data_IF_501124003785
#
_entry.id   IF_501124003785
#
_cell.length_a   1.000
_cell.length_b   1.000
_cell.length_c   1.000
_cell.angle_alpha   90.00
_cell.angle_beta   90.00
_cell.angle_gamma   90.00
#
_symmetry.space_group_name_H-M   'P 1'
#
loop_
_entity.id
_entity.type
_entity.pdbx_description
1 polymer ?
#
# COMPACT_ATOMS: atom_id res chain seq x y z
N UNK A 1 -8.92 -9.72 17.30
CA UNK A 1 -9.95 -9.07 16.58
C UNK A 1 -10.16 -9.27 14.94
N UNK A 2 -9.47 -8.23 14.31
CA UNK A 2 -9.72 -8.56 12.93
C UNK A 2 -9.14 -9.63 12.65
N UNK A 3 -8.17 -10.45 12.49
CA UNK A 3 -7.70 -11.83 12.35
C UNK A 3 -8.71 -13.06 12.58
N UNK A 4 -9.60 -12.70 13.63
CA UNK A 4 -10.70 -13.82 14.19
C UNK A 4 -12.16 -13.33 13.31
N UNK A 5 -12.32 -12.31 13.09
CA UNK A 5 -13.23 -11.26 12.15
C UNK A 5 -13.20 -12.33 10.84
N UNK A 6 -11.80 -12.39 10.14
CA UNK A 6 -11.29 -12.77 8.66
C UNK A 6 -11.63 -14.16 9.05
N UNK A 7 -11.23 -14.82 9.78
CA UNK A 7 -11.11 -16.36 10.03
C UNK A 7 -13.01 -16.67 9.55
N UNK A 8 -13.67 -16.28 10.47
CA UNK A 8 -15.40 -16.09 10.40
C UNK A 8 -15.56 -16.10 9.18
N UNK A 9 -15.10 -14.70 8.16
CA UNK A 9 -15.35 -14.62 7.12
C UNK A 9 -15.07 -16.49 6.25
N UNK A 10 -13.93 -16.69 6.25
CA UNK A 10 -13.47 -17.69 4.91
C UNK A 10 -14.16 -18.75 5.82
N UNK A 11 -14.42 -19.42 7.00
CA UNK A 11 -15.41 -20.07 7.53
C UNK A 11 -16.62 -20.24 6.27
N UNK A 12 -17.31 -19.02 6.61
CA UNK A 12 -18.33 -19.01 5.45
C UNK A 12 -18.39 -19.30 3.93
N UNK A 13 -17.30 -19.80 3.36
CA UNK A 13 -16.58 -19.79 2.07
C UNK A 13 -17.01 -21.35 2.18
N UNK A 14 -16.41 -21.79 3.45
CA UNK A 14 -16.04 -23.00 3.44
C UNK A 14 -17.34 -23.59 3.76
N UNK A 15 -18.22 -23.07 4.34
CA UNK A 15 -19.70 -24.00 4.42
C UNK A 15 -20.46 -23.71 3.26
N UNK A 16 -20.51 -22.93 2.58
CA UNK A 16 -21.38 -22.46 1.11
C UNK A 16 -20.74 -23.73 0.51
N UNK A 17 -19.69 -24.17 0.36
CA UNK A 17 -18.61 -25.45 -0.67
C UNK A 17 -19.05 -26.66 -0.62
N UNK A 18 -19.45 -26.61 1.12
CA UNK A 18 -20.44 -28.00 1.71
C UNK A 18 -21.59 -28.11 1.96
N UNK A 19 -22.55 -26.80 1.68
CA UNK A 19 -23.86 -26.50 0.97
C UNK A 19 -23.84 -27.03 -0.35
N UNK A 20 -23.38 -26.26 -1.03
CA UNK A 20 -23.64 -26.78 -2.57
C UNK A 20 -23.06 -27.95 -3.29
N UNK A 21 -22.59 -29.03 -2.44
CA UNK A 21 -22.32 -30.18 -2.68
C UNK A 21 -20.47 -30.06 -3.59
N UNK A 22 -19.70 -29.09 -3.54
CA UNK A 22 -18.72 -28.75 -3.86
C UNK A 22 -17.07 -29.20 -3.54
N UNK A 23 -17.68 -29.46 -2.28
CA UNK A 23 -16.27 -29.53 -1.10
C UNK A 23 -15.34 -30.40 -1.67
N UNK A 24 -15.53 -31.68 -1.48
CA UNK A 24 -14.88 -32.78 -1.93
C UNK A 24 -14.04 -32.51 -2.95
N UNK A 25 -14.49 -32.07 -4.33
CA UNK A 25 -13.90 -31.88 -5.73
C UNK A 25 -13.32 -30.31 -6.03
N UNK A 26 -12.96 -29.60 -4.70
CA UNK A 26 -12.38 -28.08 -5.03
C UNK A 26 -11.29 -28.40 -4.07
N UNK A 27 -9.80 -28.13 -4.83
CA UNK A 27 -8.69 -27.34 -4.30
C UNK A 27 -9.01 -25.96 -3.39
N UNK A 28 -8.93 -26.33 -2.10
CA UNK A 28 -9.13 -25.02 -1.47
C UNK A 28 -7.35 -24.57 -0.92
N UNK A 29 -6.77 -23.55 -1.15
CA UNK A 29 -5.69 -23.21 -0.89
C UNK A 29 -5.46 -22.06 -0.12
N UNK A 30 -5.07 -21.91 1.56
CA UNK A 30 -5.54 -20.95 2.40
C UNK A 30 -3.58 -20.41 2.39
N UNK A 31 -3.71 -19.28 2.11
CA UNK A 31 -2.34 -18.61 2.47
C UNK A 31 -2.42 -17.54 4.06
N UNK A 32 -1.44 -18.05 4.95
CA UNK A 32 -1.51 -17.02 6.03
C UNK A 32 -1.24 -15.54 5.67
N UNK A 33 -1.58 -14.47 5.21
CA UNK A 33 -0.14 -13.39 5.18
C UNK A 33 0.13 -13.26 3.45
N UNK A 34 0.79 -12.43 2.98
CA UNK A 34 1.26 -12.34 1.86
C UNK A 34 3.12 -12.18 2.01
N UNK A 35 3.35 -11.88 3.28
CA UNK A 35 5.10 -11.29 3.74
C UNK A 35 4.63 -11.67 5.00
N UNK A 36 5.99 -11.30 5.59
CA UNK A 36 5.99 -11.35 7.56
C UNK A 36 5.26 -10.56 8.47
N UNK A 37 5.02 -10.16 8.90
CA UNK A 37 4.13 -9.15 9.83
C UNK A 37 4.65 -7.69 9.73
N UNK A 38 4.01 -6.82 9.81
CA UNK A 38 4.68 -4.89 8.89
C UNK A 38 4.87 -4.18 10.45
N UNK A 39 6.16 -3.67 10.12
CA UNK A 39 6.52 -3.13 11.04
C UNK A 39 6.38 -1.19 10.41
N UNK A 40 5.44 -0.92 9.62
CA UNK A 40 5.10 0.06 9.31
C UNK A 40 4.35 1.29 10.65
N UNK A 41 3.79 0.64 11.21
CA UNK A 41 3.41 1.60 12.42
C UNK A 41 4.37 1.72 13.04
N UNK A 42 5.29 1.73 12.78
CA UNK A 42 7.06 2.32 13.63
C UNK A 42 7.12 1.95 14.97
N UNK A 43 8.08 2.98 15.77
CA UNK A 43 8.46 2.23 16.86
C UNK A 43 7.26 2.50 18.08
N UNK A 44 6.44 3.08 17.92
CA UNK A 44 5.00 3.37 18.79
C UNK A 44 3.73 3.01 18.54
N UNK A 45 3.54 2.26 16.96
CA UNK A 45 1.89 2.49 16.08
C UNK A 45 2.09 3.81 15.55
N UNK A 46 0.75 3.23 14.96
CA UNK A 46 0.40 4.56 14.49
C UNK A 46 -1.19 4.03 14.56
N UNK A 47 -1.88 5.64 14.26
CA UNK A 47 -3.23 6.53 14.83
C UNK A 47 -3.92 5.76 13.09
N UNK A 48 -3.16 6.41 12.03
CA UNK A 48 -3.05 6.12 10.55
C UNK A 48 -2.09 5.93 9.80
N UNK A 49 -2.41 4.23 9.08
CA UNK A 49 -1.70 3.78 8.31
C UNK A 49 -0.98 4.65 7.57
N UNK A 50 -1.51 5.35 6.89
CA UNK A 50 -0.97 6.72 5.54
C UNK A 50 -0.23 7.55 6.43
N UNK A 51 0.41 7.85 7.35
CA UNK A 51 1.18 8.78 7.96
C UNK A 51 2.42 8.45 7.82
N UNK A 52 2.60 6.95 8.15
CA UNK A 52 4.43 6.51 7.43
C UNK A 52 4.52 6.32 6.20
N UNK A 53 3.65 6.38 5.44
CA UNK A 53 3.63 6.24 4.09
C UNK A 53 4.06 8.02 3.30
N UNK A 54 3.38 8.59 3.93
CA UNK A 54 3.95 10.33 4.06
C UNK A 54 5.20 10.80 4.78
N UNK A 55 5.63 9.81 5.50
CA UNK A 55 7.34 10.25 6.33
C UNK A 55 6.81 10.92 7.37
N UNK A 56 5.57 10.97 7.85
CA UNK A 56 4.70 11.69 8.95
C UNK A 56 4.73 10.63 10.52
N UNK A 57 5.22 11.03 11.25
CA UNK A 57 5.31 10.46 12.58
C UNK A 57 4.53 10.90 13.71
N UNK A 58 3.15 10.18 14.23
CA UNK A 58 2.18 10.39 14.86
C UNK A 58 2.89 10.78 16.72
N UNK A 59 2.56 11.97 17.26
CA UNK A 59 3.01 11.74 18.76
C UNK A 59 2.31 11.02 19.39
N UNK A 60 3.74 10.09 20.46
CA UNK A 60 3.14 8.89 20.96
C UNK A 60 1.95 9.12 22.75
N UNK A 61 2.38 10.65 23.32
CA UNK A 61 1.53 10.93 24.15
C UNK A 61 0.07 11.35 23.29
N UNK A 62 -0.16 11.95 21.68
CA UNK A 62 -1.60 11.83 21.46
C UNK A 62 -2.27 10.76 21.37
N UNK A 63 -1.59 9.23 20.88
CA UNK A 63 -1.99 8.33 20.17
C UNK A 63 -2.25 7.17 22.33
N UNK A 64 -1.64 7.79 22.88
CA UNK A 64 -1.86 7.45 24.24
C UNK A 64 -3.20 8.18 24.71
N UNK A 65 -3.46 8.99 24.64
CA UNK A 65 -4.99 9.84 24.58
C UNK A 65 -5.85 9.60 23.75
N UNK A 66 -5.77 8.85 22.91
CA UNK A 66 -6.49 8.32 21.34
C UNK A 66 -6.54 7.05 21.71
N UNK A 67 -6.16 5.93 22.66
CA UNK A 67 -5.68 4.97 22.79
C UNK A 67 -7.05 3.42 22.76
N UNK A 68 -8.76 4.24 23.25
CA UNK A 68 -9.65 3.76 23.31
C UNK A 68 -10.46 3.12 21.44
N UNK A 69 -9.87 4.42 20.75
CA UNK A 69 -10.02 4.40 19.63
C UNK A 69 -9.22 3.48 18.63
N UNK A 70 -8.52 2.59 18.91
CA UNK A 70 -7.34 1.85 18.30
C UNK A 70 -8.52 0.83 18.41
N UNK A 71 -8.59 0.15 17.08
CA UNK A 71 -9.49 -1.17 16.26
C UNK A 71 -11.07 -0.78 16.23
N UNK A 72 -11.43 1.09 15.95
CA UNK A 72 -12.87 1.17 15.96
C UNK A 72 -12.78 1.56 14.13
N UNK A 73 -13.63 2.08 14.15
CA UNK A 73 -14.33 2.96 13.03
C UNK A 73 -13.55 4.56 12.46
N UNK A 74 -12.85 4.86 13.50
CA UNK A 74 -12.83 6.12 13.78
C UNK A 74 -11.03 6.30 13.33
N UNK A 75 -10.22 4.92 13.69
CA UNK A 75 -8.48 5.12 12.55
C UNK A 75 -8.32 3.62 11.67
N UNK A 76 -7.41 3.75 11.23
CA UNK A 76 -6.52 2.94 10.31
C UNK A 76 -5.29 2.75 10.81
N UNK A 77 -5.82 1.85 12.28
CA UNK A 77 -4.45 1.85 12.86
C UNK A 77 -3.67 0.80 12.87
N UNK A 78 -1.94 1.43 12.80
CA UNK A 78 -1.49 -0.22 12.83
C UNK A 78 -0.75 -0.63 14.50
N UNK A 79 -0.22 -1.62 14.35
CA UNK A 79 1.09 -1.74 15.52
C UNK A 79 2.37 -1.82 15.33
N UNK A 80 3.00 -1.57 16.31
CA UNK A 80 4.53 -1.10 16.39
C UNK A 80 5.19 -2.21 16.03
N UNK A 81 6.73 -2.10 15.84
CA UNK A 81 7.29 -2.81 15.44
C UNK A 81 7.65 -4.21 16.15
N UNK A 82 7.28 -3.85 18.00
CA UNK A 82 8.14 -4.82 19.06
C UNK A 82 6.77 -5.84 18.63
N UNK A 83 5.45 -5.99 18.47
CA UNK A 83 4.54 -6.73 17.69
C UNK A 83 4.65 -7.22 16.30
N UNK A 84 5.06 -6.50 15.33
CA UNK A 84 5.86 -7.22 14.07
C UNK A 84 6.92 -8.18 14.73
N UNK A 85 7.91 -7.77 14.90
CA UNK A 85 8.83 -9.25 15.68
C UNK A 85 7.96 -10.37 16.24
N UNK A 86 7.11 -10.09 17.52
CA UNK A 86 6.54 -11.11 18.01
C UNK A 86 5.75 -12.11 17.28
N UNK A 87 4.82 -11.65 16.42
CA UNK A 87 3.77 -12.19 15.38
C UNK A 87 5.24 -13.08 14.40
N UNK A 88 6.32 -12.46 13.67
CA UNK A 88 7.19 -13.50 13.26
C UNK A 88 7.78 -14.37 13.74
N UNK A 89 8.24 -14.49 15.19
CA UNK A 89 8.89 -15.38 16.13
C UNK A 89 8.60 -16.51 15.70
N UNK A 90 9.13 -17.87 15.40
CA UNK A 90 10.71 -17.73 15.98
C UNK A 90 11.76 -17.12 14.94
N UNK A 91 11.14 -16.39 13.72
CA UNK A 91 11.81 -16.00 12.48
C UNK A 91 12.40 -14.56 12.73
N UNK A 92 13.49 -14.36 12.29
CA UNK A 92 14.26 -13.07 12.17
C UNK A 92 13.88 -12.26 11.40
N UNK A 93 13.87 -10.64 11.23
CA UNK A 93 12.89 -10.04 10.55
C UNK A 93 11.45 -10.12 10.58
N UNK A 94 10.93 -8.97 9.67
CA UNK A 94 9.65 -9.17 9.04
C UNK A 94 9.15 -8.70 7.75
N UNK A 95 8.10 -8.13 7.25
CA UNK A 95 7.68 -7.11 6.02
C UNK A 95 8.69 -6.32 5.39
N UNK A 96 9.31 -6.41 4.64
CA UNK A 96 10.33 -6.14 3.64
C UNK A 96 11.64 -6.44 3.97
N UNK A 97 12.04 -7.21 4.46
CA UNK A 97 13.38 -7.92 4.46
C UNK A 97 13.48 -9.09 4.23
N UNK A 98 13.42 -9.13 3.01
CA UNK A 98 13.58 -10.57 1.75
C UNK A 98 15.02 -11.35 2.24
N UNK A 99 15.54 -11.29 2.89
CA UNK A 99 17.29 -11.93 3.35
C UNK A 99 16.64 -13.23 4.68
N UNK A 100 15.57 -12.84 5.69
CA UNK A 100 15.37 -13.35 6.35
C UNK A 100 13.52 -14.34 6.49
N UNK A 101 13.74 -15.04 7.34
CA UNK A 101 12.09 -16.21 6.91
C UNK A 101 10.93 -15.25 7.86
N UNK A 102 11.26 -14.02 8.44
CA UNK A 102 10.34 -13.50 9.19
C UNK A 102 9.89 -12.09 8.00
N UNK A 103 10.53 -12.01 7.19
CA UNK A 103 9.99 -11.27 6.11
C UNK A 103 9.11 -12.27 4.82
N UNK A 104 9.81 -13.09 4.37
CA UNK A 104 9.00 -14.39 3.67
C UNK A 104 8.54 -15.57 3.59
N UNK A 105 8.70 -15.96 4.78
CA UNK A 105 7.99 -17.53 5.32
C UNK A 105 6.47 -17.29 5.75
N UNK A 106 5.60 -18.38 4.85
CA UNK A 106 4.28 -17.44 4.86
C UNK A 106 3.63 -19.38 5.77
N UNK A 107 2.53 -19.47 6.39
CA UNK A 107 2.12 -20.53 6.30
C UNK A 107 1.03 -20.90 5.43
N UNK A 108 0.69 -22.15 4.84
CA UNK A 108 0.34 -22.68 3.86
C UNK A 108 -0.94 -23.60 4.84
N UNK A 109 -2.09 -23.69 4.05
CA UNK A 109 -2.64 -25.09 4.02
C UNK A 109 -3.69 -25.52 2.86
N UNK A 110 -3.17 -26.95 2.21
CA UNK A 110 -4.54 -27.18 1.35
C UNK A 110 -5.03 -28.55 1.78
N UNK A 111 -6.66 -28.11 0.85
CA UNK A 111 -7.89 -29.12 1.32
C UNK A 111 -7.94 -29.48 -0.15
N UNK A 112 -7.82 -30.56 -0.58
CA UNK A 112 -8.75 -31.25 -1.78
C UNK A 112 -9.37 -32.70 -0.99
N UNK A 113 -10.61 -33.02 -0.39
CA UNK A 113 -10.88 -33.96 -0.06
C UNK A 113 -10.79 -35.18 -0.77
N UNK A 114 -10.69 -35.16 -2.08
CA UNK A 114 -10.92 -35.99 -3.87
C UNK A 114 -9.45 -36.83 -4.13
N UNK A 115 -8.55 -35.98 -3.82
CA UNK A 115 -7.00 -35.83 -4.36
C UNK A 115 -6.03 -35.79 -2.90
N UNK A 116 -6.40 -35.02 -1.68
CA UNK A 116 -4.73 -34.99 -1.14
C UNK A 116 -5.71 -36.33 0.02
N UNK A 117 -5.34 -37.46 -0.09
CA UNK A 117 -6.12 -38.27 1.22
C UNK A 117 -4.67 -38.82 2.39
N UNK A 118 -3.75 -38.28 1.94
CA UNK A 118 -2.69 -38.08 3.42
C UNK A 118 -3.33 -36.65 4.09
N UNK A 119 -3.92 -37.06 4.76
CA UNK A 119 -3.90 -35.65 6.05
C UNK A 119 -3.96 -35.88 7.15
N UNK A 120 -3.61 -34.01 7.77
CA UNK A 120 -3.16 -34.05 9.44
C UNK A 120 -1.59 -34.20 9.04
N UNK A 121 -0.96 -33.98 7.82
CA UNK A 121 0.75 -34.36 7.70
C UNK A 121 1.33 -32.39 7.47
N UNK A 122 2.80 -32.55 7.91
CA UNK A 122 3.45 -31.44 7.18
C UNK A 122 4.13 -31.72 6.02
N UNK A 123 4.54 -30.84 5.18
CA UNK A 123 5.05 -30.74 4.08
C UNK A 123 6.16 -30.02 4.62
N UNK A 124 7.56 -30.64 4.62
CA UNK A 124 8.49 -29.88 4.61
C UNK A 124 9.65 -29.37 3.49
N UNK A 125 9.08 -29.91 1.73
CA UNK A 125 9.29 -29.42 1.03
C UNK A 125 9.60 -27.92 0.54
N UNK A 126 10.55 -27.12 0.40
CA UNK A 126 10.54 -25.53 -0.07
C UNK A 126 9.95 -25.52 -1.49
N UNK A 127 8.80 -24.74 -0.81
CA UNK A 127 7.88 -23.84 -1.67
C UNK A 127 8.22 -22.65 -2.02
N UNK A 128 7.56 -21.98 -3.33
CA UNK A 128 7.67 -20.69 -3.31
C UNK A 128 6.36 -19.83 -4.01
N UNK A 129 5.54 -18.99 -3.75
CA UNK A 129 4.34 -18.48 -4.16
C UNK A 129 4.38 -18.54 -5.62
N UNK A 130 5.02 -18.79 -6.48
CA UNK A 130 5.00 -18.62 -7.77
C UNK A 130 4.50 -20.53 -8.39
N UNK A 131 4.76 -20.84 -7.29
CA UNK A 131 4.27 -22.65 -7.71
C UNK A 131 2.70 -23.10 -7.92
N UNK A 132 1.92 -22.22 -6.98
CA UNK A 132 0.75 -21.88 -7.14
C UNK A 132 0.00 -21.83 -8.16
N UNK A 133 0.21 -21.51 -9.13
CA UNK A 133 -0.17 -20.98 -11.02
C UNK A 133 0.07 -22.20 -11.10
N UNK A 134 0.79 -23.03 -11.44
CA UNK A 134 1.28 -24.47 -12.16
C UNK A 134 0.53 -25.45 -11.27
N UNK A 135 0.13 -25.37 -10.10
CA UNK A 135 -0.44 -26.65 -9.46
C UNK A 135 -1.90 -26.17 -9.56
N UNK A 136 -2.24 -25.28 -9.65
CA UNK A 136 -3.93 -24.80 -10.06
C UNK A 136 -4.10 -25.34 -11.26
N UNK A 137 -3.13 -25.44 -12.51
CA UNK A 137 -3.58 -26.08 -13.94
C UNK A 137 -3.11 -27.53 -13.64
N UNK A 138 -2.06 -27.79 -13.17
CA UNK A 138 -1.87 -29.28 -13.04
C UNK A 138 -3.27 -29.63 -12.23
N UNK A 139 -3.52 -29.43 -11.46
CA UNK A 139 -5.20 -29.80 -10.73
C UNK A 139 -6.16 -29.75 -11.82
N UNK A 140 -6.54 -28.86 -12.54
CA UNK A 140 -7.00 -28.84 -13.67
C UNK A 140 -6.94 -29.45 -14.37
N UNK A 141 -5.98 -29.93 -14.47
CA UNK A 141 -5.66 -30.98 -15.78
C UNK A 141 -5.24 -30.17 -17.20
N UNK A 142 -4.80 -28.85 -16.79
CA UNK A 142 -4.31 -28.21 -18.23
C UNK A 142 -3.00 -28.04 -18.06
N UNK A 143 -2.52 -27.30 -19.05
CA UNK A 143 -1.13 -26.78 -19.66
C UNK A 143 -0.98 -25.05 -19.58
N UNK A 144 0.27 -24.58 -19.23
CA UNK A 144 0.48 -23.45 -19.44
C UNK A 144 0.26 -23.39 -20.77
N UNK A 145 -0.12 -22.09 -21.17
CA UNK A 145 -0.38 -21.63 -22.56
C UNK A 145 1.27 -21.33 -22.78
N UNK A 146 1.59 -22.14 -24.57
CA UNK A 146 2.32 -20.77 -25.11
C UNK A 146 2.09 -19.68 -25.69
N UNK A 147 0.68 -19.47 -26.13
CA UNK A 147 0.39 -18.40 -26.72
C UNK A 147 -0.80 -17.71 -25.80
N UNK A 148 -1.14 -16.76 -25.68
CA UNK A 148 -2.21 -16.05 -25.47
C UNK A 148 -2.69 -14.34 -26.21
N UNK A 149 -3.77 -15.00 -27.35
CA UNK A 149 -4.47 -13.84 -28.01
C UNK A 149 -3.45 -13.48 -29.02
N UNK A 150 -2.61 -14.69 -29.31
CA UNK A 150 -1.36 -14.91 -30.19
C UNK A 150 -0.24 -13.71 -30.02
N UNK A 151 -0.09 -13.62 -28.55
CA UNK A 151 1.35 -12.92 -27.83
C UNK A 151 1.62 -14.36 -27.01
N UNK A 152 3.29 -14.74 -27.38
CA UNK A 152 3.77 -15.61 -27.16
C UNK A 152 3.95 -14.81 -25.32
N UNK A 153 3.93 -16.71 -24.51
CA UNK A 153 4.01 -16.18 -23.26
C UNK A 153 4.95 -16.33 -22.66
N UNK A 154 5.45 -15.81 -21.58
CA UNK A 154 6.50 -15.97 -20.65
C UNK A 154 6.84 -17.78 -20.07
N UNK A 155 8.13 -18.15 -20.38
CA UNK A 155 8.07 -19.70 -19.39
C UNK A 155 7.49 -19.20 -17.82
N UNK A 156 6.96 -20.60 -17.26
CA UNK A 156 6.65 -20.62 -15.94
C UNK A 156 7.76 -21.07 -14.90
N UNK A 157 8.50 -19.96 -14.41
CA UNK A 157 9.26 -20.25 -13.06
C UNK A 157 8.74 -20.95 -12.15
N UNK A 158 7.66 -21.43 -11.73
CA UNK A 158 6.80 -22.33 -10.95
C UNK A 158 7.12 -23.54 -11.37
N UNK A 159 7.21 -24.63 -10.04
CA UNK A 159 6.94 -26.03 -10.36
C UNK A 159 5.63 -26.19 -9.45
N UNK A 160 4.23 -27.62 -9.77
CA UNK A 160 3.63 -28.51 -9.39
C UNK A 160 3.82 -28.79 -8.22
N UNK A 161 3.08 -28.19 -7.21
CA UNK A 161 3.07 -29.30 -5.54
C UNK A 161 2.64 -30.31 -5.46
N UNK A 162 1.57 -30.74 -6.81
CA UNK A 162 1.00 -31.97 -6.33
C UNK A 162 1.75 -33.11 -5.83
N UNK A 163 2.72 -33.36 -6.62
CA UNK A 163 3.89 -34.14 -5.94
C UNK A 163 3.96 -34.35 -4.65
N UNK A 164 3.66 -33.58 -3.97
CA UNK A 164 3.83 -33.63 -2.46
C UNK A 164 2.31 -33.80 -1.66
N UNK A 165 1.33 -33.89 -2.42
CA UNK A 165 -0.18 -34.16 -2.15
C UNK A 165 -0.17 -35.38 -1.05
N UNK A 166 -0.03 -36.82 -1.70
CA UNK A 166 0.24 -37.69 -0.74
C UNK A 166 1.16 -38.26 -0.40
N UNK A 167 2.47 -37.55 -0.60
CA UNK A 167 3.94 -38.17 -0.35
C UNK A 167 4.20 -36.94 0.51
N UNK A 168 4.61 -36.94 2.21
CA UNK A 168 5.39 -36.07 3.07
C UNK A 168 6.99 -36.07 2.75
N UNK A 169 7.52 -37.41 2.46
CA UNK A 169 8.81 -37.38 1.78
C UNK A 169 9.08 -37.23 0.81
N UNK A 170 8.42 -37.14 0.24
CA UNK A 170 8.81 -36.37 -1.27
C UNK A 170 9.85 -35.68 -1.62
N UNK A 171 11.30 -35.80 -2.49
CA UNK A 171 11.79 -34.81 -2.71
C UNK A 171 11.70 -33.28 -3.38
N UNK A 172 12.05 -31.98 -2.77
CA UNK A 172 11.50 -31.21 -3.10
C UNK A 172 11.88 -30.87 -4.33
N UNK A 173 11.27 -30.24 -6.07
CA UNK A 173 10.69 -30.19 -7.11
C UNK A 173 11.63 -28.95 -7.37
N UNK A 174 11.85 -27.93 -6.23
CA UNK A 174 11.91 -26.25 -6.05
C UNK A 174 13.45 -26.57 -5.52
N UNK A 175 14.82 -26.56 -5.96
CA UNK A 175 16.04 -26.49 -5.82
C UNK A 175 16.75 -25.10 -5.60
N UNK A 176 15.89 -24.17 -6.14
CA UNK A 176 16.61 -22.23 -6.34
C UNK A 176 15.77 -21.65 -6.23
N UNK A 177 15.68 -21.03 -5.21
CA UNK A 177 14.99 -19.20 -5.09
C UNK A 177 15.82 -18.30 -4.96
N UNK A 178 15.68 -17.01 -5.22
CA UNK A 178 16.06 -15.94 -5.09
C UNK A 178 15.11 -15.14 -4.70
N UNK A 179 15.80 -14.35 -3.37
CA UNK A 179 14.47 -13.04 -2.81
C UNK A 179 15.38 -11.79 -2.94
N UNK A 180 14.52 -10.53 -3.35
CA UNK A 180 15.15 -9.53 -3.11
C UNK A 180 13.90 -8.11 -2.92
N UNK A 181 14.01 -7.32 -1.56
CA UNK A 181 13.63 -6.50 -1.78
C UNK A 181 14.01 -4.98 -1.24
N UNK A 182 14.24 -3.95 -1.72
CA UNK A 182 15.23 -3.16 -0.96
C UNK A 182 16.29 -3.03 -0.74
N UNK A 183 17.25 -3.74 -1.25
CA UNK A 183 18.46 -4.65 -1.40
C UNK A 183 18.74 -5.79 -0.36
N UNK A 184 17.64 -5.75 0.23
CA UNK A 184 17.66 -7.24 1.21
C UNK A 184 17.42 -7.95 0.72
N UNK A 185 18.58 -9.24 0.56
CA UNK A 185 18.58 -10.07 -0.37
C UNK A 185 19.38 -11.84 -0.12
N UNK A 186 18.74 -12.90 -0.76
CA UNK A 186 18.50 -13.97 -0.13
C UNK A 186 18.46 -15.43 -1.28
N UNK A 187 19.34 -16.64 -1.45
CA UNK A 187 19.38 -17.36 -1.87
C UNK A 187 19.12 -18.88 -1.44
N UNK A 188 18.20 -19.39 -1.85
CA UNK A 188 18.45 -20.72 -1.59
C UNK A 188 18.72 -21.94 -2.52
N UNK A 189 18.86 -23.04 -2.19
CA UNK A 189 19.36 -23.72 -2.72
C UNK A 189 19.76 -24.71 -1.84
N UNK A 190 18.73 -25.77 -2.46
CA UNK A 190 19.04 -27.59 -1.81
C UNK A 190 19.10 -27.60 -0.29
N UNK A 191 18.76 -27.25 0.81
CA UNK A 191 18.91 -27.10 1.79
C UNK A 191 19.54 -26.12 2.70
N UNK A 192 20.27 -25.03 2.01
CA UNK A 192 21.09 -23.74 2.42
C UNK A 192 20.78 -22.63 2.26
N UNK A 193 20.56 -21.72 3.02
CA UNK A 193 19.92 -20.00 2.57
C UNK A 193 21.30 -19.56 2.85
N UNK A 194 21.89 -18.37 1.77
CA UNK A 194 22.74 -17.23 2.53
C UNK A 194 21.97 -15.36 1.91
N UNK A 195 22.27 -15.28 2.83
CA UNK A 195 21.25 -14.04 3.52
C UNK A 195 21.90 -12.84 3.41
N UNK A 196 21.64 -11.81 2.57
CA UNK A 196 22.32 -10.45 3.28
C UNK A 196 21.51 -9.40 3.49
N UNK A 197 21.09 -8.91 4.76
CA UNK A 197 21.13 -7.84 5.29
C UNK A 197 21.17 -6.30 4.89
N UNK A 198 20.57 -5.27 4.20
CA UNK A 198 21.03 -4.66 3.56
C UNK A 198 21.35 -3.30 4.77
N UNK A 199 20.94 -3.00 5.57
CA UNK A 199 20.83 -2.64 6.74
C UNK A 199 19.27 -1.34 6.62
N UNK A 200 18.64 -1.71 5.61
CA UNK A 200 17.38 -0.70 5.75
C UNK A 200 16.04 -1.55 6.75
N UNK A 201 16.23 -0.41 7.80
CA UNK A 201 14.83 -1.17 8.58
C UNK A 201 14.08 -1.14 8.12
N UNK A 202 12.39 -1.68 8.18
CA UNK A 202 11.60 -1.26 7.72
C UNK A 202 10.68 -0.24 8.56
N UNK A 203 10.61 0.12 9.81
CA UNK A 203 9.87 1.46 10.23
C UNK A 203 11.14 2.58 9.79
N UNK A 204 11.92 2.81 8.95
CA UNK A 204 12.10 4.25 8.56
C UNK A 204 12.16 4.18 7.31
N UNK A 205 11.02 5.23 6.46
CA UNK A 205 10.42 5.11 5.41
C UNK A 205 11.32 5.63 4.59
N UNK A 206 12.32 7.04 5.10
CA UNK A 206 12.75 8.23 3.84
C UNK A 206 13.73 8.27 4.04
N UNK A 207 14.63 7.21 4.61
CA UNK A 207 16.47 6.84 4.50
C UNK A 207 16.66 5.97 3.91
N UNK A 208 17.67 6.59 3.11
CA UNK A 208 18.29 5.73 1.89
C UNK A 208 19.82 5.52 2.49
N UNK A 209 19.73 3.86 1.99
CA UNK A 209 21.57 3.12 2.54
C UNK A 209 22.41 2.91 1.26
N UNK A 210 23.54 3.32 1.43
CA UNK A 210 24.65 2.92 0.61
C UNK A 210 24.86 1.67 0.39
N UNK A 211 24.69 0.86 -0.50
CA UNK A 211 25.11 -0.52 -1.51
C UNK A 211 26.60 -0.98 -0.79
N UNK A 212 26.79 -1.89 -0.73
CA UNK A 212 28.40 -2.31 -0.06
C UNK A 212 29.11 -1.66 0.96
N UNK A 213 28.60 -1.23 2.15
CA UNK A 213 28.95 -0.66 3.32
C UNK A 213 28.87 -2.13 3.93
N UNK A 214 29.28 -1.71 5.11
CA UNK A 214 30.35 -2.52 6.47
C UNK A 214 28.83 -3.37 7.21
N UNK A 215 27.89 -2.47 7.02
CA UNK A 215 26.34 -4.08 7.26
C UNK A 215 25.79 -4.51 6.31
N UNK A 216 26.61 -4.88 5.20
CA UNK A 216 26.15 -5.65 4.14
C UNK A 216 26.82 -6.97 4.44
N UNK A 217 26.69 -7.59 5.53
CA UNK A 217 27.39 -8.66 5.75
C UNK A 217 26.60 -10.09 5.38
N UNK A 218 27.36 -11.00 4.16
CA UNK A 218 26.46 -12.39 4.30
C UNK A 218 26.26 -13.35 5.28
N UNK A 219 25.23 -14.05 5.88
CA UNK A 219 25.33 -15.08 6.31
C UNK A 219 24.75 -16.26 5.85
N UNK A 220 25.03 -17.61 6.49
CA UNK A 220 24.75 -18.50 5.93
C UNK A 220 23.95 -19.67 6.91
N UNK A 221 23.11 -20.02 6.46
CA UNK A 221 22.12 -21.32 7.19
C UNK A 221 22.01 -22.28 6.41
N UNK A 222 21.88 -23.20 7.27
CA UNK A 222 21.17 -24.77 7.04
C UNK A 222 20.12 -24.70 7.19
N UNK A 223 18.73 -24.54 6.53
CA UNK A 223 17.41 -24.45 7.09
C UNK A 223 16.96 -26.11 7.02
N UNK A 224 17.48 -27.34 6.98
CA UNK A 224 17.03 -28.42 7.18
C UNK A 224 17.19 -28.88 8.66
N UNK A 225 18.46 -27.86 8.86
CA UNK A 225 19.06 -28.03 10.53
C UNK A 225 18.14 -26.98 11.56
N UNK A 226 18.26 -25.97 10.83
CA UNK A 226 18.27 -24.64 11.73
C UNK A 226 17.04 -24.19 11.08
N UNK A 227 15.79 -24.40 11.38
CA UNK A 227 14.18 -23.79 10.84
C UNK A 227 14.19 -22.13 11.03
N UNK A 228 14.70 -21.67 11.92
CA UNK A 228 14.62 -20.59 11.89
C UNK A 228 15.91 -18.92 11.78
N UNK A 229 16.28 -19.85 11.48
CA UNK A 229 17.97 -19.33 10.83
C UNK A 229 18.80 -18.30 11.91
N UNK A 230 18.72 -19.05 12.62
CA UNK A 230 19.66 -18.83 14.07
C UNK A 230 21.01 -19.38 14.65
N UNK A 231 21.80 -19.84 13.62
CA UNK A 231 23.19 -20.59 13.37
C UNK A 231 24.12 -19.97 12.20
N UNK A 232 24.58 -18.91 12.47
CA UNK A 232 25.24 -18.22 11.25
C UNK A 232 26.71 -19.27 10.88
N UNK A 233 26.71 -19.89 10.13
CA UNK A 233 27.48 -20.75 9.38
C UNK A 233 28.82 -20.32 8.43
N UNK A 234 28.73 -18.77 8.42
CA UNK A 234 29.46 -17.76 6.85
C UNK A 234 30.66 -18.24 7.68
N UNK A 235 31.51 -18.42 8.83
CA UNK A 235 32.72 -19.09 8.87
C UNK A 235 32.89 -20.11 9.28
N UNK A 236 32.12 -21.07 9.16
CA UNK A 236 32.13 -22.00 9.26
C UNK A 236 32.26 -22.83 7.59
N UNK A 237 31.73 -22.65 6.68
CA UNK A 237 31.60 -22.73 5.58
C UNK A 237 31.54 -21.62 4.83
N UNK A 238 32.59 -21.16 4.40
CA UNK A 238 33.13 -19.96 3.38
C UNK A 238 33.18 -20.24 1.82
N UNK A 239 33.54 -21.43 1.81
CA UNK A 239 33.11 -21.87 0.18
C UNK A 239 31.51 -21.91 -0.37
N UNK A 240 31.04 -22.78 0.85
CA UNK A 240 29.66 -22.55 0.58
C UNK A 240 29.01 -21.52 0.20
N UNK A 241 29.00 -20.50 1.14
CA UNK A 241 28.47 -18.97 0.87
C UNK A 241 28.90 -18.62 -0.65
N UNK A 242 30.03 -18.80 -0.30
CA UNK A 242 30.72 -17.85 -1.94
C UNK A 242 29.81 -18.77 -3.04
N UNK A 243 29.72 -20.01 -3.18
CA UNK A 243 28.84 -21.17 -4.30
C UNK A 243 27.72 -20.23 -4.46
N UNK A 244 27.11 -19.78 -2.81
CA UNK A 244 25.41 -19.15 -3.02
C UNK A 244 25.33 -17.93 -3.37
N UNK A 245 26.41 -16.74 -3.29
CA UNK A 245 26.21 -15.16 -3.69
C UNK A 245 26.61 -15.66 -5.21
N UNK A 246 27.41 -16.45 -6.03
CA UNK A 246 27.88 -16.12 -7.35
C UNK A 246 26.02 -16.93 -8.08
N UNK A 247 25.95 -18.02 -7.50
CA UNK A 247 23.97 -18.20 -7.96
C UNK A 247 23.36 -17.08 -7.69
N UNK A 248 23.35 -16.49 -6.41
CA UNK A 248 22.48 -15.24 -6.23
C UNK A 248 22.79 -14.18 -7.43
N UNK A 249 23.98 -14.04 -7.77
CA UNK A 249 24.31 -13.22 -8.67
C UNK A 249 23.78 -13.66 -10.53
N UNK A 250 24.13 -14.97 -10.51
CA UNK A 250 23.71 -15.60 -11.79
C UNK A 250 22.13 -15.80 -12.02
N UNK A 251 21.24 -15.94 -10.72
CA UNK A 251 19.84 -15.85 -10.75
C UNK A 251 19.15 -14.35 -10.77
N UNK A 252 20.06 -13.43 -10.47
CA UNK A 252 20.00 -11.74 -10.22
C UNK A 252 19.85 -11.04 -11.86
N UNK A 253 20.96 -11.68 -12.58
CA UNK A 253 21.67 -11.29 -13.89
C UNK A 253 20.03 -12.09 -14.87
N UNK A 254 19.99 -13.15 -14.63
CA UNK A 254 18.77 -13.92 -15.47
C UNK A 254 17.00 -12.98 -15.19
N UNK A 255 17.03 -12.85 -14.16
CA UNK A 255 15.65 -12.00 -13.49
C UNK A 255 15.31 -10.53 -13.90
N UNK A 256 16.67 -9.97 -14.07
CA UNK A 256 16.64 -8.32 -14.22
C UNK A 256 16.78 -7.74 -13.06
N UNK A 257 16.75 -8.61 -11.77
CA UNK A 257 17.20 -8.03 -10.87
C UNK A 257 17.72 -6.91 -10.36
N UNK A 258 19.56 -6.83 -11.09
CA UNK A 258 20.27 -5.58 -11.12
C UNK A 258 19.86 -4.33 -12.10
N UNK A 259 20.13 -3.52 -11.56
CA UNK A 259 20.67 -2.65 -10.31
C UNK A 259 19.81 -3.02 -9.35
N UNK A 260 20.49 -3.21 -8.15
CA UNK A 260 19.53 -3.25 -6.46
C UNK A 260 19.39 -1.29 -6.16
N UNK A 261 17.91 -2.28 -5.68
CA UNK A 261 17.87 -0.31 -5.41
C UNK A 261 17.33 -0.58 -3.66
N UNK A 262 17.23 0.88 -2.78
CA UNK A 262 16.69 0.18 -1.14
C UNK A 262 15.91 1.70 -1.26
N UNK A 263 15.41 2.11 -1.69
CA UNK A 263 14.57 3.33 -1.87
C UNK A 263 13.49 2.68 -3.33
N UNK A 264 11.84 3.62 -2.98
CA UNK A 264 11.45 3.46 -4.10
C UNK A 264 11.40 4.50 -4.87
N UNK A 265 10.91 4.01 -6.46
CA UNK A 265 11.28 5.20 -7.68
C UNK A 265 10.45 6.46 -7.35
N UNK A 266 9.93 6.78 -6.36
CA UNK A 266 9.16 8.16 -6.30
C UNK A 266 9.73 9.03 -5.18
N UNK A 267 10.54 8.10 -4.72
CA UNK A 267 11.29 8.95 -3.34
C UNK A 267 12.56 9.84 -3.95
N UNK A 268 13.23 8.94 -5.04
CA UNK A 268 14.88 8.73 -5.16
C UNK A 268 14.82 10.07 -6.03
N UNK A 269 13.59 10.70 -6.73
CA UNK A 269 13.81 12.20 -7.34
C UNK A 269 14.46 12.05 -8.65
N UNK A 270 15.73 10.43 -9.27
CA UNK A 270 16.01 10.55 -10.02
C UNK A 270 14.84 9.86 -11.28
N UNK A 271 14.27 8.99 -10.80
CA UNK A 271 13.71 8.45 -12.14
C UNK A 271 11.95 8.98 -12.54
N UNK A 272 11.70 8.75 -13.63
CA UNK A 272 10.54 9.24 -13.73
C UNK A 272 9.97 8.14 -14.44
N UNK A 273 8.73 8.18 -13.53
CA UNK A 273 7.92 6.89 -13.93
C UNK A 273 6.94 7.43 -14.81
N UNK A 274 6.86 7.22 -16.01
CA UNK A 274 5.85 7.61 -17.20
C UNK A 274 4.38 7.30 -16.52
N UNK A 275 4.23 8.77 -16.62
CA UNK A 275 2.65 9.53 -16.67
C UNK A 275 1.94 9.33 -18.08
N UNK A 276 0.27 8.84 -18.02
CA UNK A 276 -0.35 9.56 -18.62
C UNK A 276 -1.11 10.57 -18.46
N UNK A 277 -0.80 11.66 -17.58
CA UNK A 277 -1.03 13.14 -17.62
C UNK A 277 0.13 13.86 -18.15
N UNK A 278 1.55 12.94 -18.14
CA UNK A 278 2.48 13.67 -18.52
C UNK A 278 2.94 15.11 -17.69
N UNK A 279 3.67 15.99 -18.24
CA UNK A 279 3.58 17.49 -17.43
C UNK A 279 2.33 18.45 -16.92
N UNK A 280 1.18 17.60 -17.35
CA UNK A 280 -0.02 18.74 -17.27
C UNK A 280 -0.30 19.02 -15.76
N UNK A 281 -0.37 20.43 -15.63
CA UNK A 281 -0.52 21.03 -14.41
C UNK A 281 -2.14 21.15 -13.85
N UNK A 282 -3.14 21.12 -15.09
CA UNK A 282 -4.76 21.38 -15.39
C UNK A 282 -5.71 20.32 -15.94
N UNK A 283 -6.51 19.95 -15.61
CA UNK A 283 -7.07 19.39 -16.05
C UNK A 283 -8.73 19.07 -15.78
N UNK A 284 -9.50 18.84 -16.67
CA UNK A 284 -10.83 18.70 -16.25
C UNK A 284 -11.60 17.35 -16.03
N UNK A 285 -12.29 17.21 -15.05
CA UNK A 285 -13.28 16.12 -15.20
C UNK A 285 -14.67 16.10 -14.64
N UNK A 286 -15.43 14.80 -15.20
CA UNK A 286 -16.89 15.23 -15.46
C UNK A 286 -17.44 13.82 -14.58
N UNK A 287 -18.44 13.66 -14.32
CA UNK A 287 -19.34 12.52 -14.00
C UNK A 287 -18.81 11.13 -14.15
N UNK A 288 -18.32 11.00 -15.57
CA UNK A 288 -17.41 10.19 -15.99
C UNK A 288 -16.58 9.38 -15.11
N UNK A 289 -15.73 10.11 -14.48
CA UNK A 289 -14.84 9.93 -13.81
C UNK A 289 -15.23 9.63 -12.35
N UNK A 290 -15.11 8.27 -12.20
CA UNK A 290 -15.68 7.63 -10.97
C UNK A 290 -14.39 6.45 -10.84
N UNK A 291 -14.15 6.51 -9.23
CA UNK A 291 -13.22 5.75 -9.18
C UNK A 291 -11.78 5.80 -10.25
N UNK A 292 -11.21 7.21 -10.07
CA UNK A 292 -10.08 7.27 -10.73
C UNK A 292 -8.64 7.15 -9.67
N UNK A 293 -7.64 5.85 -9.65
CA UNK A 293 -6.45 5.88 -9.01
C UNK A 293 -5.57 6.81 -8.62
N UNK A 294 -5.40 7.56 -7.71
CA UNK A 294 -4.43 8.94 -7.37
C UNK A 294 -3.43 8.93 -8.73
N UNK A 295 -2.89 8.20 -9.18
CA UNK A 295 -1.75 7.85 -9.69
C UNK A 295 -1.99 9.08 -11.14
N UNK A 296 -3.59 8.75 -11.29
CA UNK A 296 -4.06 9.37 -12.70
C UNK A 296 -4.51 10.40 -12.52
N UNK A 297 -4.46 11.53 -11.24
CA UNK A 297 -5.45 12.54 -10.93
C UNK A 297 -3.92 13.47 -10.90
N UNK A 298 -4.06 14.82 -11.30
CA UNK A 298 -3.56 15.83 -10.85
C UNK A 298 -3.02 16.15 -9.74
N UNK A 299 -1.72 15.78 -9.56
CA UNK A 299 -1.48 16.01 -7.65
C UNK A 299 -1.35 17.23 -7.56
N UNK A 300 -2.52 17.70 -6.56
CA UNK A 300 -2.49 19.07 -5.73
C UNK A 300 -2.03 18.95 -4.47
N UNK A 301 -1.35 17.48 -3.62
CA UNK A 301 -0.77 17.62 -2.65
C UNK A 301 0.57 18.46 -2.60
N UNK A 302 1.02 19.00 -1.21
CA UNK A 302 1.48 19.62 -0.69
C UNK A 302 2.12 20.84 -1.87
N UNK A 303 1.38 21.24 -2.57
CA UNK A 303 1.15 22.45 -3.21
C UNK A 303 0.03 23.34 -3.18
N UNK A 304 0.37 24.92 -4.07
CA UNK A 304 -0.80 25.71 -4.35
C UNK A 304 -1.55 25.23 -5.29
N UNK A 305 -2.81 25.03 -5.15
CA UNK A 305 -3.90 24.37 -6.21
C UNK A 305 -5.24 25.40 -6.21
N UNK A 306 -5.71 25.07 -6.99
CA UNK A 306 -7.32 25.69 -7.22
C UNK A 306 -8.11 23.83 -8.09
N UNK A 307 -9.29 24.07 -7.24
CA UNK A 307 -10.21 23.29 -7.38
C UNK A 307 -11.63 23.89 -8.04
N UNK A 308 -12.41 24.11 -8.85
CA UNK A 308 -13.04 24.85 -9.52
C UNK A 308 -13.89 23.87 -10.09
N UNK A 309 -15.37 23.79 -9.82
CA UNK A 309 -16.64 23.08 -10.11
C UNK A 309 -17.68 23.62 -11.06
N UNK A 310 -18.50 23.88 -11.90
CA UNK A 310 -19.75 24.39 -12.46
C UNK A 310 -20.79 23.14 -12.11
N UNK A 311 -22.00 23.77 -11.67
CA UNK A 311 -22.66 23.06 -11.00
C UNK A 311 -24.19 23.89 -11.35
N UNK A 312 -25.11 23.04 -11.87
CA UNK A 312 -26.69 23.94 -11.86
C UNK A 312 -27.25 22.87 -11.04
N UNK A 313 -27.78 23.89 -9.91
CA UNK A 313 -28.60 23.79 -8.28
C UNK A 313 -30.72 23.37 -9.70
N UNK A 314 -30.72 22.66 -9.12
CA UNK A 314 -32.34 22.04 -9.83
C UNK A 314 -33.71 23.41 -8.48
N UNK A 315 -34.60 23.20 -8.92
CA UNK A 315 -35.36 23.96 -8.12
C UNK A 315 -35.69 22.78 -7.34
N UNK A 316 -35.51 23.54 -6.36
CA UNK A 316 -35.43 22.53 -4.59
C UNK A 316 -34.23 22.40 -4.22
N UNK A 317 -33.31 22.85 -4.33
CA UNK A 317 -32.10 22.49 -3.65
C UNK A 317 -31.65 21.53 -4.32
N UNK A 318 -29.93 21.27 -4.27
CA UNK A 318 -29.07 20.34 -4.25
C UNK A 318 -28.20 19.89 -2.87
N UNK A 319 -28.02 18.30 -2.85
CA UNK A 319 -26.77 18.33 -1.80
C UNK A 319 -25.80 17.20 -2.39
N UNK A 320 -24.92 16.94 -1.47
CA UNK A 320 -24.04 15.95 -1.96
C UNK A 320 -22.36 15.76 -2.57
N UNK A 321 -21.65 14.78 -2.67
CA UNK A 321 -20.22 15.19 -3.35
C UNK A 321 -20.22 15.61 -4.70
N UNK A 322 -19.41 16.90 -5.03
CA UNK A 322 -19.17 17.32 -5.88
C UNK A 322 -17.73 16.77 -6.43
N UNK A 323 -17.05 16.92 -6.03
CA UNK A 323 -15.76 15.68 -6.13
C UNK A 323 -15.06 15.78 -4.98
N UNK A 324 -13.93 14.60 -4.35
CA UNK A 324 -13.39 14.27 -3.81
C UNK A 324 -12.25 13.42 -3.86
N UNK A 325 -11.19 13.22 -3.36
CA UNK A 325 -10.11 12.28 -3.53
C UNK A 325 -9.63 12.22 -2.11
N UNK A 326 -9.34 10.29 -2.03
CA UNK A 326 -8.84 9.91 -0.70
C UNK A 326 -10.16 9.44 0.05
N UNK A 327 -9.83 9.26 1.71
CA UNK A 327 -10.85 8.69 2.57
C UNK A 327 -11.09 9.12 3.77
N UNK A 328 -11.39 8.22 4.54
CA UNK A 328 -11.47 8.66 6.04
C UNK A 328 -9.92 8.70 6.91
N UNK A 329 -9.39 8.51 6.15
CA UNK A 329 -7.92 9.22 7.25
C UNK A 329 -6.99 9.91 6.02
N UNK A 330 -7.38 10.27 5.16
CA UNK A 330 -6.67 11.27 4.58
C UNK A 330 -7.27 11.73 3.22
N UNK A 331 -7.51 12.98 3.13
CA UNK A 331 -7.89 13.22 1.68
C UNK A 331 -8.60 14.42 1.46
N UNK A 332 -9.83 15.48 0.65
CA UNK A 332 -10.18 16.45 0.60
C UNK A 332 -11.92 15.98 -0.21
N UNK A 333 -12.54 16.74 0.00
CA UNK A 333 -13.88 16.75 -0.74
C UNK A 333 -14.77 17.72 -0.76
N UNK A 334 -14.78 18.22 -1.67
CA UNK A 334 -16.02 19.13 -2.02
C UNK A 334 -17.42 18.92 -2.22
N UNK A 335 -18.24 19.50 -1.47
CA UNK A 335 -19.79 18.78 -1.69
C UNK A 335 -20.69 20.08 -0.84
N UNK A 336 -21.93 19.45 -1.43
CA UNK A 336 -23.19 20.53 -0.77
C UNK A 336 -23.48 19.73 0.62
N UNK A 337 -23.64 19.98 1.80
CA UNK A 337 -24.37 19.71 2.80
C UNK A 337 -25.82 19.49 2.56
N UNK A 338 -26.71 18.83 3.65
CA UNK A 338 -27.82 18.44 3.78
C UNK A 338 -28.69 19.76 3.53
N UNK A 339 -27.99 20.90 3.74
CA UNK A 339 -29.04 22.15 3.71
C UNK A 339 -28.77 22.86 2.11
N UNK A 340 -27.95 21.93 1.15
CA UNK A 340 -27.40 23.17 0.06
C UNK A 340 -26.15 23.65 -0.15
N UNK A 341 -25.39 23.53 1.68
CA UNK A 341 -24.05 24.71 1.74
C UNK A 341 -23.22 24.49 0.61
N UNK A 342 -22.43 25.39 0.40
CA UNK A 342 -21.12 25.00 -0.39
C UNK A 342 -19.98 24.42 0.83
N UNK A 343 -19.24 23.50 0.81
CA UNK A 343 -18.64 23.40 2.11
C UNK A 343 -17.43 22.24 1.41
N UNK A 344 -16.22 22.98 1.92
CA UNK A 344 -14.83 22.24 1.63
C UNK A 344 -14.73 21.54 3.21
N UNK A 345 -14.42 19.83 2.83
CA UNK A 345 -13.60 19.47 3.91
C UNK A 345 -12.15 18.82 3.44
N UNK A 346 -10.97 19.00 4.04
CA UNK A 346 -9.95 18.17 4.11
C UNK A 346 -9.54 17.70 4.93
N UNK A 347 -8.89 16.42 5.57
CA UNK A 347 -8.33 15.87 6.09
C UNK A 347 -6.99 15.06 6.17
N UNK A 348 -6.26 15.28 7.12
CA UNK A 348 -5.16 15.11 7.09
C UNK A 348 -4.93 14.11 8.31
N UNK A 349 -4.95 12.68 7.99
CA UNK A 349 -4.29 11.85 8.87
C UNK A 349 -5.71 11.52 10.13
N UNK A 350 -6.51 11.74 9.90
CA UNK A 350 -7.65 11.92 10.54
C UNK A 350 -7.25 12.50 11.92
N UNK A 351 -6.13 13.22 11.83
CA UNK A 351 -6.06 14.38 13.05
C UNK A 351 -6.25 15.62 12.91
N UNK A 352 -6.15 16.10 11.50
CA UNK A 352 -6.19 17.41 11.24
C UNK A 352 -7.05 17.36 10.57
N UNK A 353 -8.25 17.79 10.54
CA UNK A 353 -9.31 18.09 10.39
C UNK A 353 -9.86 19.64 9.84
N UNK A 354 -9.92 20.19 8.93
CA UNK A 354 -10.04 21.57 8.47
C UNK A 354 -11.54 21.98 8.20
N UNK A 355 -12.24 22.55 7.74
CA UNK A 355 -13.81 22.13 6.97
C UNK A 355 -14.30 24.01 7.07
N UNK A 356 -14.18 24.06 5.77
CA UNK A 356 -14.88 25.49 4.93
C UNK A 356 -16.13 25.57 4.50
N UNK A 357 -16.87 26.59 5.04
CA UNK A 357 -18.70 26.52 4.60
C UNK A 357 -18.67 27.65 4.49
N UNK A 358 -19.73 27.84 3.33
CA UNK A 358 -20.33 29.18 3.44
C UNK A 358 -21.46 29.40 4.13
N UNK A 359 -21.99 30.51 4.19
CA UNK A 359 -22.86 30.99 5.33
C UNK A 359 -24.34 30.32 4.79
N UNK A 360 -24.63 30.31 3.91
CA UNK A 360 -26.14 30.41 2.76
C UNK A 360 -26.04 29.41 2.11
N UNK A 361 -26.94 28.42 1.92
CA UNK A 361 -27.38 27.41 0.38
C UNK A 361 -27.23 28.04 -1.12
N UNK A 362 -26.96 27.34 -2.00
CA UNK A 362 -26.65 27.84 -3.21
C UNK A 362 -28.71 27.69 -3.67
N UNK A 363 -28.65 29.07 -4.10
CA UNK A 363 -30.22 29.03 -4.66
C UNK A 363 -30.18 28.14 -6.09
N UNK A 364 -31.40 27.86 -6.60
CA UNK A 364 -31.47 27.41 -8.06
C UNK A 364 -30.90 28.11 -9.13
N UNK A 365 -30.10 27.42 -10.13
CA UNK A 365 -29.53 27.86 -11.33
C UNK A 365 -27.77 27.63 -10.94
N UNK A 366 -27.26 28.06 -12.27
CA UNK A 366 -26.18 27.72 -12.64
C UNK A 366 -25.10 28.75 -11.47
N UNK A 367 -23.92 27.56 -11.03
CA UNK A 367 -22.66 28.41 -10.24
C UNK A 367 -21.21 27.95 -10.35
N UNK A 368 -21.14 28.91 -10.25
CA UNK A 368 -18.97 28.08 -9.93
C UNK A 368 -18.47 28.23 -8.62
N UNK A 369 -18.17 26.97 -8.03
CA UNK A 369 -17.72 27.10 -6.62
C UNK A 369 -16.34 26.58 -6.97
N UNK A 370 -15.15 27.42 -6.05
CA UNK A 370 -14.01 27.47 -6.16
C UNK A 370 -12.92 27.27 -4.95
N UNK A 371 -12.11 26.67 -4.44
CA UNK A 371 -11.34 26.15 -3.72
C UNK A 371 -9.88 26.61 -4.63
N UNK A 372 -9.53 28.21 -3.40
CA UNK A 372 -8.04 28.36 -3.28
C UNK A 372 -7.20 28.37 -2.19
N UNK A 373 -6.14 27.28 -2.85
CA UNK A 373 -5.35 27.16 -1.64
C UNK A 373 -3.86 27.24 -2.19
N UNK A 374 -3.10 28.38 -0.88
CA UNK A 374 -2.07 28.46 -0.69
C UNK A 374 -1.45 28.13 0.15
N UNK A 375 -0.42 27.57 -0.53
CA UNK A 375 0.47 26.38 0.53
C UNK A 375 1.88 27.31 1.02
N UNK A 376 2.00 27.20 2.38
CA UNK A 376 3.08 28.18 2.86
C UNK A 376 4.81 27.66 2.49
N UNK A 377 4.64 26.40 1.90
CA UNK A 377 5.81 26.10 1.53
C UNK A 377 6.49 25.21 2.92
N UNK A 378 7.38 24.35 1.82
CA UNK A 378 7.93 23.10 3.11
C UNK A 378 6.77 21.52 3.16
N UNK A 379 7.98 20.56 3.91
CA UNK A 379 7.19 19.40 3.25
C UNK A 379 6.09 19.06 4.31
N UNK A 380 4.60 19.05 4.23
CA UNK A 380 3.19 18.68 4.71
C UNK A 380 3.04 19.77 5.56
N UNK A 381 3.56 20.91 5.03
CA UNK A 381 3.24 22.06 5.64
C UNK A 381 1.86 22.75 5.47
N UNK A 382 1.81 23.42 6.29
CA UNK A 382 -0.17 24.00 6.32
C UNK A 382 0.04 25.27 4.91
N UNK A 383 -1.49 25.76 4.85
CA UNK A 383 -1.36 26.98 3.98
C UNK A 383 -3.19 27.39 4.62
N UNK A 384 -3.32 28.36 3.59
CA UNK A 384 -4.58 28.96 3.58
C UNK A 384 -5.51 28.94 2.28
N UNK A 385 -6.85 28.28 2.73
CA UNK A 385 -7.88 27.55 1.54
C UNK A 385 -8.87 29.07 1.71
N UNK A 386 -9.20 29.61 0.53
CA UNK A 386 -10.33 30.00 0.37
C UNK A 386 -11.60 29.52 -0.44
N UNK A 387 -12.56 29.20 -0.16
CA UNK A 387 -13.74 28.93 -0.95
C UNK A 387 -14.68 30.45 -1.21
N UNK A 388 -14.54 30.23 -2.43
CA UNK A 388 -15.84 30.88 -3.36
C UNK A 388 -16.64 30.67 -4.00
N UNK A 389 -17.56 31.52 -4.16
CA UNK A 389 -18.69 31.14 -5.36
C UNK A 389 -19.24 32.21 -5.82
N UNK A 390 -19.46 31.93 -7.06
CA UNK A 390 -19.79 32.80 -8.49
C UNK A 390 -18.43 34.03 -8.41
N UNK A 391 -17.15 33.87 -7.83
CA UNK A 391 -16.26 34.76 -8.06
C UNK A 391 -16.22 35.60 -6.39
N UNK A 392 -17.07 35.40 -5.68
CA UNK A 392 -16.69 36.00 -4.35
C UNK A 392 -16.14 35.46 -3.54
N UNK A 393 -15.49 35.68 -3.06
CA UNK A 393 -14.88 35.04 -1.25
C UNK A 393 -15.78 34.83 -0.17
N UNK A 394 -16.37 33.92 -0.31
CA UNK A 394 -17.33 33.44 1.08
C UNK A 394 -17.05 32.91 2.23
N UNK A 395 -15.63 32.29 2.59
CA UNK A 395 -15.28 31.76 3.63
C UNK A 395 -13.87 31.55 3.05
N UNK A 396 -13.08 31.68 3.93
CA UNK A 396 -11.63 31.03 4.14
C UNK A 396 -10.87 30.24 5.69
N UNK A 397 -10.39 29.46 5.61
CA UNK A 397 -9.63 29.07 6.85
C UNK A 397 -8.43 28.12 6.69
N UNK A 398 -7.60 28.09 7.88
CA UNK A 398 -5.96 27.60 7.65
C UNK A 398 -6.29 26.22 7.83
N UNK A 399 -5.54 25.59 6.70
CA UNK A 399 -5.65 23.68 7.09
C UNK A 399 -3.92 23.81 7.41
N UNK A 400 -3.96 23.93 8.48
CA UNK A 400 -2.43 23.62 9.85
C UNK A 400 -1.40 22.31 9.33
N UNK A 401 -2.06 21.17 8.42
CA UNK A 401 -1.23 20.50 7.85
C UNK A 401 -1.39 19.42 6.65
N UNK A 402 -0.91 19.19 5.62
CA UNK A 402 -1.70 18.32 4.41
C UNK A 402 -0.74 17.50 4.25
N UNK A 403 -1.35 16.07 3.44
CA UNK A 403 -1.26 15.46 3.38
C UNK A 403 0.25 15.60 1.70
N UNK A 404 1.71 15.04 2.63
CA UNK A 404 2.93 15.67 1.13
C UNK A 404 2.93 14.65 0.07
N UNK A 405 2.16 13.39 0.30
CA UNK A 405 2.90 11.77 -0.85
C UNK A 405 1.49 11.63 -1.66
N UNK A 406 0.76 10.81 -0.57
CA UNK A 406 -0.01 9.85 -0.78
C UNK A 406 -1.23 10.31 0.33
N UNK A 407 -2.73 10.25 -0.04
CA UNK A 407 -3.86 10.09 0.46
C UNK A 407 -4.25 8.94 1.08
N UNK A 408 -3.94 7.87 0.45
CA UNK A 408 -4.33 6.61 1.02
C UNK A 408 -3.34 5.48 0.18
N UNK A 409 -3.40 4.66 0.94
CA UNK A 409 -3.14 3.24 0.64
C UNK A 409 -3.73 1.95 0.88
N UNK A 410 -4.70 1.94 0.89
CA UNK A 410 -6.17 1.28 0.36
C UNK A 410 -6.49 1.14 -0.68
N UNK A 411 -6.62 2.07 -1.63
CA UNK A 411 -7.22 1.87 -3.06
C UNK A 411 -8.38 3.26 -2.85
N UNK A 412 -8.02 4.08 -1.68
CA UNK A 412 -9.60 5.13 -1.66
C UNK A 412 -8.77 5.78 -3.02
N UNK A 413 -9.62 6.38 -3.81
CA UNK A 413 -9.62 7.22 -5.53
C UNK A 413 -10.32 8.51 -5.03
N UNK A 414 -10.00 9.13 -6.58
CA UNK A 414 -11.00 10.26 -6.71
C UNK A 414 -11.94 10.23 -7.46
N UNK A 415 -13.45 10.68 -6.88
CA UNK A 415 -14.62 10.55 -7.77
C UNK A 415 -15.26 11.94 -8.00
N UNK A 416 -16.18 11.93 -8.56
CA UNK A 416 -16.65 12.98 -9.17
C UNK A 416 -18.12 13.06 -9.23
N UNK A 417 -19.32 13.63 -8.46
CA UNK A 417 -20.68 13.45 -8.25
C UNK A 417 -20.83 11.96 -7.31
N UNK A 418 -20.07 11.78 -6.34
CA UNK A 418 -19.78 10.88 -5.58
C UNK A 418 -19.15 10.57 -4.97
N UNK A 419 -19.15 9.59 -3.98
CA UNK A 419 -17.82 9.52 -3.11
C UNK A 419 -18.21 8.00 -2.55
N UNK A 420 -17.23 6.94 -3.66
CA UNK A 420 -17.67 5.40 -3.34
C UNK A 420 -16.32 4.82 -2.63
N UNK A 421 -15.56 5.82 -2.16
CA UNK A 421 -14.79 5.01 -0.59
C UNK A 421 -15.62 4.72 0.51
N UNK A 422 -14.48 5.27 1.94
CA UNK A 422 -14.66 6.01 3.06
C UNK A 422 -14.98 6.94 2.85
N UNK A 423 -15.64 7.53 2.86
CA UNK A 423 -16.24 9.07 3.62
C UNK A 423 -15.20 9.85 3.53
N UNK A 424 -14.58 11.15 2.91
CA UNK A 424 -13.77 11.87 3.38
C UNK A 424 -13.99 13.15 4.65
N UNK A 425 -15.33 13.22 4.46
CA UNK A 425 -15.88 14.46 5.22
C UNK A 425 -16.98 14.16 6.15
N UNK A 426 -17.36 14.64 6.53
CA UNK A 426 -18.89 14.13 7.83
C UNK A 426 -20.32 14.31 7.04
N UNK A 427 -20.24 13.39 5.75
CA UNK A 427 -21.10 12.70 5.28
C UNK A 427 -21.39 11.45 5.00
N UNK A 428 -22.47 10.84 4.83
CA UNK A 428 -22.94 9.47 4.50
C UNK A 428 -22.32 9.00 3.37
N UNK A 429 -22.25 7.47 3.42
CA UNK A 429 -21.26 6.82 2.62
C UNK A 429 -21.84 6.75 1.05
N UNK A 430 -21.39 7.18 -0.32
CA UNK A 430 -21.42 7.60 -1.33
C UNK A 430 -21.72 8.77 -1.30
N UNK A 431 -23.10 9.57 -0.96
CA UNK A 431 -24.01 11.00 -0.75
C UNK A 431 -23.58 11.10 -2.05
N UNK A 432 -24.10 10.98 -3.12
CA UNK A 432 -24.48 11.30 -4.25
C UNK A 432 -24.86 13.31 -4.95
N UNK A 433 -24.19 13.65 -5.98
CA UNK A 433 -24.52 15.30 -6.10
C UNK A 433 -26.22 14.48 -6.69
N UNK A 434 -27.28 16.07 -6.33
CA UNK A 434 -28.44 15.48 -6.93
C UNK A 434 -28.91 16.65 -7.89
N UNK A 435 -27.68 17.36 -8.14
CA UNK A 435 -27.81 18.29 -8.86
C UNK A 435 -27.02 17.95 -10.17
N UNK A 436 -26.99 18.76 -11.18
CA UNK A 436 -25.68 18.78 -12.34
C UNK A 436 -24.50 19.49 -12.22
N UNK A 437 -23.49 18.39 -12.34
CA UNK A 437 -22.05 18.81 -12.76
C UNK A 437 -21.53 18.50 -14.13
N UNK A 438 -21.76 20.07 -14.39
CA UNK A 438 -20.57 20.28 -15.93
C UNK A 438 -19.42 19.91 -16.12
N UNK A 439 -18.69 20.53 -15.15
CA UNK A 439 -17.21 20.57 -15.11
C UNK A 439 -16.75 20.55 -13.47
N UNK A 440 -15.59 19.51 -13.25
CA UNK A 440 -14.60 19.54 -12.01
C UNK A 440 -13.41 19.74 -12.77
N UNK A 441 -12.62 21.31 -12.50
CA UNK A 441 -11.18 21.35 -12.92
C UNK A 441 -10.22 21.10 -11.40
N UNK A 442 -8.70 20.46 -11.79
CA UNK A 442 -7.88 20.45 -11.07
C UNK A 442 -6.44 21.05 -11.34
N UNK A 443 -6.23 22.06 -10.60
CA UNK A 443 -5.03 23.04 -11.40
C UNK A 443 -4.00 23.32 -10.30
N UNK A 444 -2.98 22.29 -10.32
CA UNK A 444 -1.65 22.89 -9.48
C UNK A 444 -1.05 23.90 -10.09
N UNK A 445 -0.75 24.85 -9.59
CA UNK A 445 -0.18 26.18 -9.15
C UNK A 445 1.43 26.09 -9.09
N UNK A 446 2.09 26.67 -10.36
CA UNK A 446 3.24 26.61 -10.64
C UNK A 446 4.65 27.36 -9.52
N UNK A 447 4.79 26.62 -8.89
CA UNK A 447 6.20 27.29 -8.09
C UNK A 447 6.75 28.23 -8.64
N UNK A 448 6.95 29.35 -8.80
CA UNK A 448 7.80 29.81 -9.01
C UNK A 448 9.53 30.03 -8.52
N UNK A 449 9.70 29.62 -7.06
CA UNK A 449 10.68 29.55 -5.96
C UNK A 449 11.72 28.50 -5.75
N UNK A 450 13.00 29.37 -5.64
CA UNK A 450 14.13 28.12 -5.80
C UNK A 450 14.32 27.79 -4.06
N UNK A 451 13.76 28.69 -3.23
CA UNK A 451 13.70 28.52 -2.01
C UNK A 451 12.38 27.53 -1.02
N UNK A 452 11.31 27.40 -2.33
CA UNK A 452 10.21 26.88 -1.16
C UNK A 452 10.29 25.22 -2.10
N UNK A 453 11.15 25.08 -3.10
CA UNK A 453 12.14 24.18 -3.72
C UNK A 453 13.31 23.38 -2.64
N UNK A 454 14.06 24.45 -2.10
CA UNK A 454 15.04 24.29 -0.93
C UNK A 454 14.39 23.69 0.26
N UNK A 455 13.39 24.65 0.74
CA UNK A 455 12.37 24.09 1.93
C UNK A 455 12.18 22.69 1.88
N UNK A 456 11.09 22.26 0.66
CA UNK A 456 10.90 21.14 0.69
C UNK A 456 11.98 20.00 1.11
N UNK A 457 13.43 20.17 -0.31
CA UNK A 457 14.07 18.65 -0.03
C UNK A 457 15.01 18.92 1.71
N UNK A 458 14.90 20.18 2.15
CA UNK A 458 15.21 20.27 3.25
C UNK A 458 14.32 19.18 4.67
N UNK A 459 13.31 19.58 4.38
CA UNK A 459 12.28 18.83 5.03
C UNK A 459 11.75 17.35 5.35
N UNK A 460 11.89 17.24 3.48
CA UNK A 460 12.42 15.85 3.31
C UNK A 460 13.48 15.17 4.21
N UNK A 461 14.91 15.65 4.04
CA UNK A 461 16.07 15.16 5.08
C UNK A 461 15.85 15.24 6.86
N UNK A 462 14.58 16.36 7.07
CA UNK A 462 14.52 16.45 8.15
C UNK A 462 13.40 15.36 8.90
N UNK A 463 12.29 15.39 7.36
CA UNK A 463 11.31 13.92 8.16
C UNK A 463 12.64 12.45 8.38
N UNK A 464 13.28 12.28 7.14
CA UNK A 464 13.86 11.15 7.51
C UNK A 464 15.35 11.23 8.96
N UNK A 465 15.24 12.16 9.17
CA UNK A 465 16.26 12.30 10.61
C UNK A 465 15.20 11.82 11.77
N UNK A 466 13.96 12.40 11.81
CA UNK A 466 13.09 12.19 12.55
C UNK A 466 12.62 10.93 12.82
N UNK A 467 12.80 10.21 11.55
CA UNK A 467 12.49 8.40 11.64
C UNK A 467 13.93 7.39 12.15
N UNK A 468 14.51 8.34 12.70
CA UNK A 468 15.71 7.40 13.48
C UNK A 468 16.09 7.57 14.73
#
# INVERSE_FOLDING_TARGET
GFLAHTDAQIKRILDCLNETGCADNTLVIYITGDNGASAEGTVHGAWSAPSFQNGVHEDPEWLLEHIDDFGTNKCENHFNVGWAWALDAPFQWMKQVASHFGGTRNAMVMKWPDRITEVNSVRNQFHHVIDIAPTILAAAGLKWPETVNGIEQMPVDGVSMEYSFNDADALSTRKTQYFEIFGNRAIFHEGWIASCFHGRVPWIRLKGYEFGGDQEKWELYNIDKDFSQSEDLSDTYPEKLSELQNLFDSEAVKNNVFPLRDTSLRISGNFRVPSALGKRKRMSYTTAHVRIPESAVINIKNASHRISSKVTIPSGGAQGVIACQGGNMSGWSLYLDNHGIPTYHYNCFGQYLTTIRAEDPLVDGDHEITIDYQHDGGFGAGGLATLYVDGESVNSDRIERTVPIIFSMSGETFDVGIDTGAPVGPYPHGYPFSGEIHEVVLERMSRRDRETRKKMKDGFKQAGLRSQ
#
